data_IF_611781935568
#
_entry.id   IF_611781935568
#
_cell.length_a   1.000
_cell.length_b   1.000
_cell.length_c   1.000
_cell.angle_alpha   90.00
_cell.angle_beta   90.00
_cell.angle_gamma   90.00
#
_symmetry.space_group_name_H-M   'P 1'
#
loop_
_entity.id
_entity.type
_entity.pdbx_description
1 polymer ?
#
# COMPACT_ATOMS: atom_id res chain seq x y z
N UNK A 1 -23.13 -52.81 -2.02
CA UNK A 1 -21.46 -53.22 -2.70
C UNK A 1 -21.02 -52.17 -3.64
N UNK A 2 -19.93 -52.04 -3.71
CA UNK A 2 -18.69 -51.60 -4.52
C UNK A 2 -18.80 -51.76 -5.90
N UNK A 3 -18.47 -50.88 -6.72
CA UNK A 3 -17.12 -49.75 -6.76
C UNK A 3 -16.90 -49.46 -8.39
N UNK A 4 -16.28 -47.87 -7.63
CA UNK A 4 -16.24 -47.04 -8.80
C UNK A 4 -15.17 -47.41 -10.31
N UNK A 5 -16.06 -46.81 -11.57
CA UNK A 5 -14.80 -46.33 -12.33
C UNK A 5 -14.89 -45.58 -13.14
N UNK A 6 -14.40 -44.09 -13.11
CA UNK A 6 -14.60 -43.21 -13.84
C UNK A 6 -13.53 -43.75 -15.52
N UNK A 7 -14.45 -43.08 -16.58
CA UNK A 7 -14.02 -42.57 -17.70
C UNK A 7 -14.05 -41.50 -18.92
N UNK A 8 -13.75 -40.63 -17.65
CA UNK A 8 -14.12 -39.06 -18.84
C UNK A 8 -13.03 -38.97 -19.85
N UNK A 9 -12.84 -39.23 -20.86
CA UNK A 9 -11.82 -39.04 -21.98
C UNK A 9 -12.39 -37.23 -22.32
N UNK A 10 -11.80 -36.48 -21.71
CA UNK A 10 -11.47 -35.14 -22.51
C UNK A 10 -10.01 -35.16 -23.38
N UNK A 11 -10.60 -34.85 -24.49
CA UNK A 11 -9.52 -34.77 -25.66
C UNK A 11 -8.36 -33.60 -25.24
N UNK A 12 -7.32 -34.11 -25.12
CA UNK A 12 -5.88 -33.42 -25.07
C UNK A 12 -6.06 -32.74 -26.54
N UNK A 13 -6.04 -31.48 -26.43
CA UNK A 13 -5.43 -30.32 -26.98
C UNK A 13 -4.17 -29.57 -26.53
N UNK A 14 -2.88 -30.28 -27.21
CA UNK A 14 -1.58 -29.91 -26.85
C UNK A 14 -1.76 -27.89 -27.92
N UNK A 15 -2.29 -27.49 -26.79
CA UNK A 15 -1.38 -26.00 -26.80
C UNK A 15 -0.04 -25.62 -26.60
N UNK A 16 0.53 -25.81 -27.49
CA UNK A 16 2.21 -25.30 -27.05
C UNK A 16 2.01 -24.31 -26.03
N UNK A 17 2.15 -23.75 -25.28
CA UNK A 17 3.05 -22.91 -23.77
C UNK A 17 4.14 -22.32 -24.89
N UNK A 18 4.09 -21.78 -25.69
CA UNK A 18 5.70 -21.12 -26.06
C UNK A 18 5.89 -20.68 -24.82
N UNK A 19 7.24 -20.85 -24.54
CA UNK A 19 7.87 -20.75 -23.16
C UNK A 19 8.50 -18.82 -23.44
N UNK A 20 7.94 -18.05 -23.72
CA UNK A 20 7.94 -17.11 -24.34
C UNK A 20 7.03 -15.70 -23.30
N UNK A 21 6.07 -16.00 -22.82
CA UNK A 21 5.07 -15.53 -21.93
C UNK A 21 5.80 -15.44 -20.70
N UNK A 22 6.63 -16.03 -20.55
CA UNK A 22 7.48 -16.13 -18.35
C UNK A 22 8.84 -15.35 -17.95
N UNK A 23 8.97 -14.68 -19.16
CA UNK A 23 10.45 -13.62 -19.35
C UNK A 23 9.02 -12.42 -19.14
N UNK A 24 8.73 -11.76 -17.87
CA UNK A 24 8.51 -10.32 -18.43
C UNK A 24 9.54 -9.38 -18.52
N UNK A 25 9.29 -8.61 -19.37
CA UNK A 25 10.07 -7.86 -19.70
C UNK A 25 11.38 -7.23 -18.94
N UNK A 26 12.85 -6.71 -19.31
CA UNK A 26 14.03 -6.45 -18.27
C UNK A 26 13.66 -5.23 -17.39
N UNK A 27 12.29 -4.66 -17.75
CA UNK A 27 12.15 -3.05 -17.28
C UNK A 27 10.63 -3.51 -16.07
N UNK A 28 9.79 -5.10 -16.63
CA UNK A 28 9.14 -5.69 -15.19
C UNK A 28 9.59 -6.09 -14.30
N UNK A 29 10.78 -6.98 -14.60
CA UNK A 29 11.54 -7.37 -14.00
C UNK A 29 12.08 -6.72 -12.61
N UNK A 30 12.86 -5.21 -13.46
CA UNK A 30 13.80 -4.38 -12.86
C UNK A 30 12.48 -3.59 -11.74
N UNK A 31 11.06 -3.33 -12.63
CA UNK A 31 10.36 -2.84 -11.35
C UNK A 31 9.81 -3.70 -10.21
N UNK A 32 9.34 -4.99 -10.65
CA UNK A 32 9.16 -5.94 -9.50
C UNK A 32 10.41 -5.91 -8.33
N UNK A 33 11.74 -5.35 -9.11
CA UNK A 33 12.92 -5.85 -7.92
C UNK A 33 12.91 -4.44 -7.29
N UNK A 34 12.44 -3.47 -7.47
CA UNK A 34 12.43 -2.25 -7.08
C UNK A 34 11.58 -1.87 -5.64
N UNK A 35 10.29 -2.79 -6.33
CA UNK A 35 9.06 -2.60 -5.65
C UNK A 35 9.30 -3.65 -4.68
N UNK A 36 10.00 -4.87 -4.50
CA UNK A 36 10.13 -5.25 -3.45
C UNK A 36 11.24 -4.44 -2.19
N UNK A 37 12.69 -3.88 -3.27
CA UNK A 37 13.01 -2.88 -2.58
C UNK A 37 12.69 -2.19 -1.43
N UNK A 38 11.47 -1.49 -1.81
CA UNK A 38 10.93 0.22 -1.05
C UNK A 38 10.26 -0.40 -0.33
N UNK A 39 9.64 -2.14 -0.17
CA UNK A 39 8.56 -2.68 0.57
C UNK A 39 9.63 -3.30 1.61
N UNK A 40 10.95 -3.80 1.38
CA UNK A 40 11.76 -4.35 2.73
C UNK A 40 12.36 -3.18 3.14
N UNK A 41 12.69 -1.84 2.51
CA UNK A 41 13.15 -0.60 3.63
C UNK A 41 11.71 0.06 4.01
N UNK A 42 10.78 0.12 4.08
CA UNK A 42 9.51 0.24 4.74
C UNK A 42 9.39 -0.47 5.88
N UNK A 43 9.30 -1.92 5.81
CA UNK A 43 9.03 -2.73 6.91
C UNK A 43 10.63 -3.18 8.08
N UNK A 44 11.65 -2.85 7.26
CA UNK A 44 12.73 -2.93 8.17
C UNK A 44 13.00 -1.51 8.97
N UNK A 45 12.43 -0.27 8.45
CA UNK A 45 13.25 1.45 9.03
C UNK A 45 12.04 1.97 8.95
N UNK A 46 10.29 1.74 8.84
CA UNK A 46 9.41 2.55 8.96
C UNK A 46 9.45 3.43 7.54
N UNK A 47 8.36 4.49 8.06
CA UNK A 47 7.51 5.46 7.17
C UNK A 47 8.80 6.67 6.91
N UNK A 48 9.54 6.79 7.80
CA UNK A 48 10.52 7.99 7.34
C UNK A 48 11.27 7.67 6.28
N UNK A 49 12.24 6.40 6.64
CA UNK A 49 13.14 5.65 5.98
C UNK A 49 12.46 5.35 4.07
N UNK A 50 10.73 4.75 4.17
CA UNK A 50 10.11 4.77 2.97
C UNK A 50 9.88 6.40 2.39
N UNK A 51 9.99 7.52 2.42
CA UNK A 51 9.62 8.49 2.52
C UNK A 51 11.26 9.03 2.00
N UNK A 52 11.88 8.90 2.43
CA UNK A 52 13.10 9.45 1.91
C UNK A 52 14.00 8.61 1.08
N UNK A 53 13.40 7.30 0.58
CA UNK A 53 14.01 6.24 -0.61
C UNK A 53 13.03 6.59 -1.77
N UNK A 54 11.87 6.88 -1.28
CA UNK A 54 11.02 7.73 -2.36
C UNK A 54 11.09 8.84 -3.30
N UNK A 55 12.11 9.55 -2.25
CA UNK A 55 12.52 10.93 -2.66
C UNK A 55 13.65 10.87 -3.68
N UNK A 56 14.43 9.82 -3.38
CA UNK A 56 15.84 9.57 -3.74
C UNK A 56 15.81 9.20 -5.23
N UNK A 57 14.54 8.03 -5.10
CA UNK A 57 13.81 7.51 -6.51
C UNK A 57 13.39 8.54 -7.62
N UNK A 58 12.99 9.65 -7.01
CA UNK A 58 11.99 10.80 -7.64
C UNK A 58 13.17 11.55 -8.39
N UNK A 59 14.50 11.82 -7.67
CA UNK A 59 15.86 12.25 -8.14
C UNK A 59 16.00 11.62 -8.85
N UNK A 60 16.20 10.48 -9.42
CA UNK A 60 16.31 9.74 -10.74
C UNK A 60 15.77 9.60 -12.04
N UNK A 61 16.59 9.20 -13.06
CA UNK A 61 16.19 9.24 -14.50
C UNK A 61 14.67 8.59 -14.25
N UNK A 62 13.64 9.30 -14.85
CA UNK A 62 12.43 8.71 -15.01
C UNK A 62 11.85 8.62 -13.68
N UNK A 63 12.80 8.85 -12.52
CA UNK A 63 12.10 8.98 -10.98
C UNK A 63 10.63 9.15 -10.79
N UNK A 64 10.21 10.65 -11.31
CA UNK A 64 8.69 10.58 -11.25
C UNK A 64 7.36 9.67 -11.91
N UNK A 65 7.43 9.34 -13.08
CA UNK A 65 6.98 7.91 -13.40
C UNK A 65 7.27 6.73 -12.60
N UNK A 66 8.63 6.53 -12.18
CA UNK A 66 8.59 5.06 -11.21
C UNK A 66 7.85 5.42 -10.07
N UNK A 67 7.99 6.22 -9.30
CA UNK A 67 7.02 6.86 -8.24
C UNK A 67 5.93 6.73 -8.39
N UNK A 68 5.31 7.59 -9.53
CA UNK A 68 3.79 6.92 -9.70
C UNK A 68 3.80 5.74 -10.08
N UNK A 69 4.04 4.99 -10.74
CA UNK A 69 3.80 3.53 -11.32
C UNK A 69 4.11 2.72 -9.59
N UNK A 70 5.16 3.29 -8.59
CA UNK A 70 5.04 2.29 -7.40
C UNK A 70 4.00 2.43 -6.42
N UNK A 71 3.31 3.99 -6.18
CA UNK A 71 2.00 4.36 -5.38
C UNK A 71 0.86 4.12 -6.45
N UNK A 72 0.37 3.73 -7.65
CA UNK A 72 -0.35 2.88 -8.14
C UNK A 72 -0.02 1.39 -8.25
N UNK A 73 1.21 0.75 -7.83
CA UNK A 73 0.94 -0.65 -7.70
C UNK A 73 0.41 -1.29 -6.44
N UNK A 74 -0.29 -2.35 -6.83
CA UNK A 74 -0.47 -3.02 -5.50
C UNK A 74 1.05 -3.70 -4.69
N UNK A 75 1.88 -3.56 -3.56
CA UNK A 75 2.80 -4.07 -3.08
C UNK A 75 2.68 -6.05 -2.93
N UNK A 76 2.00 -6.23 -1.69
CA UNK A 76 0.85 -7.56 -1.74
C UNK A 76 -0.34 -7.15 -1.74
N UNK A 77 -1.01 -8.48 -1.96
CA UNK A 77 -2.21 -9.44 -1.79
C UNK A 77 -3.18 -8.04 -2.29
N UNK A 78 -3.02 -6.66 -2.94
CA UNK A 78 -4.04 -5.83 -3.37
C UNK A 78 -3.83 -4.38 -2.31
N UNK A 79 -2.92 -4.49 -1.59
CA UNK A 79 -2.60 -3.51 -0.68
C UNK A 79 -1.57 -2.50 -0.96
N UNK A 80 -1.93 -1.17 -1.58
CA UNK A 80 -0.43 -0.25 -1.96
C UNK A 80 -0.10 0.47 -1.15
N UNK A 81 0.75 1.03 -1.46
CA UNK A 81 1.94 1.82 -0.71
C UNK A 81 0.99 2.64 0.96
N UNK A 82 0.00 3.25 0.05
CA UNK A 82 -1.00 4.60 0.81
C UNK A 82 -1.29 3.72 2.26
N UNK A 83 -1.94 1.97 1.43
CA UNK A 83 -2.81 1.57 2.34
C UNK A 83 -1.67 1.16 3.81
N UNK A 84 -1.29 0.91 3.13
CA UNK A 84 0.81 0.71 4.22
C UNK A 84 0.83 2.08 5.12
N UNK A 85 0.65 3.27 4.50
CA UNK A 85 1.21 3.96 5.09
C UNK A 85 0.12 4.42 6.17
N UNK A 86 -1.55 4.39 6.04
CA UNK A 86 -2.39 4.48 6.34
C UNK A 86 -2.32 3.38 7.91
N UNK A 87 -2.22 2.27 7.49
CA UNK A 87 -1.97 1.30 8.33
C UNK A 87 -1.06 1.42 9.85
N UNK A 88 0.16 1.57 9.16
CA UNK A 88 1.37 1.36 10.59
C UNK A 88 1.29 2.46 11.74
N UNK A 89 0.79 3.65 11.32
CA UNK A 89 0.07 4.89 12.85
C UNK A 89 -0.80 4.29 13.83
N UNK A 90 -1.77 3.20 13.23
CA UNK A 90 -2.26 2.43 14.86
C UNK A 90 -1.50 1.23 14.97
N UNK A 91 -0.55 0.79 14.29
CA UNK A 91 0.32 -0.57 14.83
C UNK A 91 0.71 -0.54 16.17
N UNK A 92 1.42 0.57 16.37
CA UNK A 92 2.53 0.21 17.98
C UNK A 92 1.34 0.75 19.17
N UNK A 93 0.28 1.06 19.06
CA UNK A 93 -0.40 1.06 20.17
C UNK A 93 -1.07 -0.68 20.77
N UNK A 94 -0.94 -1.38 19.58
CA UNK A 94 -1.38 -3.17 19.75
C UNK A 94 -0.01 -3.60 20.63
N UNK A 95 0.70 -3.12 20.35
CA UNK A 95 2.08 -4.18 20.72
C UNK A 95 2.36 -3.33 22.74
N UNK A 96 2.13 -1.93 22.64
CA UNK A 96 2.08 -1.41 23.76
C UNK A 96 1.46 -2.00 24.94
N UNK A 97 0.19 -2.62 24.35
CA UNK A 97 -1.24 -3.61 25.59
C UNK A 97 -1.00 -4.29 25.43
N UNK A 98 -0.22 -5.41 24.63
CA UNK A 98 -0.17 -7.19 24.88
C UNK A 98 0.40 -7.51 26.05
N UNK A 99 -0.34 -7.91 26.73
CA UNK A 99 0.47 -8.50 28.05
C UNK A 99 1.71 -9.87 27.63
N UNK A 100 2.73 -9.57 28.11
CA UNK A 100 3.94 -10.61 27.93
C UNK A 100 5.02 -10.16 27.17
N UNK A 101 5.40 -8.79 26.88
CA UNK A 101 6.47 -8.33 25.82
C UNK A 101 7.38 -8.00 27.33
N UNK A 102 8.41 -7.92 26.93
CA UNK A 102 9.45 -7.77 27.87
C UNK A 102 9.92 -6.53 28.38
N UNK A 103 10.01 -5.63 29.38
CA UNK A 103 10.30 -4.27 29.40
C UNK A 103 10.30 -3.33 28.16
N UNK A 104 8.75 -3.37 28.16
CA UNK A 104 8.69 -2.01 27.08
C UNK A 104 9.51 -0.61 28.45
N UNK A 105 10.30 0.23 27.25
CA UNK A 105 10.92 1.36 28.15
C UNK A 105 9.17 2.17 28.65
N UNK A 106 9.03 2.52 29.74
CA UNK A 106 7.73 3.18 30.06
C UNK A 106 7.57 4.67 29.82
N UNK A 107 7.89 4.88 28.57
CA UNK A 107 7.52 6.53 28.29
C UNK A 107 6.96 6.63 29.26
N UNK A 108 7.20 7.99 29.65
CA UNK A 108 6.29 9.01 30.60
C UNK A 108 4.82 9.28 29.37
N UNK A 109 3.86 9.60 30.26
CA UNK A 109 2.54 10.01 29.68
C UNK A 109 2.94 10.75 28.01
N UNK A 110 3.73 12.15 28.44
CA UNK A 110 4.31 13.15 27.86
C UNK A 110 4.84 12.91 26.83
N UNK A 111 5.94 11.99 27.03
CA UNK A 111 6.75 11.11 26.09
C UNK A 111 6.25 10.12 24.78
N UNK A 112 5.03 9.63 25.31
CA UNK A 112 4.49 8.44 24.93
C UNK A 112 4.13 9.54 23.73
N UNK A 113 2.79 10.53 23.95
CA UNK A 113 1.91 12.11 23.22
C UNK A 113 2.61 12.22 22.25
N UNK A 114 4.42 12.64 22.86
CA UNK A 114 4.91 13.33 21.63
C UNK A 114 4.85 12.20 20.62
N UNK A 115 5.90 10.73 20.83
CA UNK A 115 6.51 10.24 20.20
C UNK A 115 5.21 9.73 19.12
N UNK A 116 3.78 9.55 19.45
CA UNK A 116 2.56 9.36 18.77
C UNK A 116 2.38 10.70 18.24
N UNK A 117 2.35 11.93 18.36
CA UNK A 117 1.99 12.99 17.59
C UNK A 117 3.01 13.18 16.44
N UNK A 118 4.56 12.76 16.87
CA UNK A 118 5.30 12.37 15.75
C UNK A 118 5.32 11.72 14.67
N UNK A 119 4.90 10.75 15.02
CA UNK A 119 4.08 9.47 14.24
C UNK A 119 3.13 9.85 13.09
N UNK A 120 1.93 10.45 13.67
CA UNK A 120 0.91 10.90 12.79
C UNK A 120 1.28 11.88 12.28
N UNK A 121 2.28 13.09 12.34
CA UNK A 121 2.94 13.85 11.56
C UNK A 121 3.46 13.11 9.84
N UNK A 122 4.14 12.53 10.48
CA UNK A 122 4.92 11.40 9.56
C UNK A 122 4.56 10.61 8.89
N UNK A 123 3.00 9.98 9.10
CA UNK A 123 2.51 8.96 8.49
C UNK A 123 1.65 9.95 7.38
N UNK A 124 0.99 11.27 8.53
CA UNK A 124 0.18 12.31 7.39
C UNK A 124 1.22 12.96 6.32
N UNK A 125 2.84 12.96 5.81
CA UNK A 125 3.43 13.70 5.44
C UNK A 125 3.70 12.24 3.90
N UNK A 126 4.20 11.21 4.76
CA UNK A 126 4.17 9.86 3.92
C UNK A 126 3.03 9.54 2.81
N UNK A 127 1.33 9.95 3.47
CA UNK A 127 0.04 9.64 2.67
C UNK A 127 -0.11 11.11 1.79
N UNK A 128 0.25 12.26 2.13
CA UNK A 128 0.16 13.33 1.01
C UNK A 128 1.72 13.21 0.21
N UNK A 129 2.88 12.97 0.89
CA UNK A 129 3.57 12.50 -0.46
C UNK A 129 2.92 11.08 -1.83
N UNK A 130 2.62 10.58 -1.63
CA UNK A 130 1.91 8.92 -2.03
C UNK A 130 0.59 9.82 -3.35
N UNK A 131 -0.04 10.54 -2.14
CA UNK A 131 -1.30 11.64 -3.24
C UNK A 131 -0.97 12.49 -4.21
N UNK A 132 -0.80 13.70 -3.60
CA UNK A 132 -0.32 14.89 -4.11
C UNK A 132 0.95 15.10 -4.86
N UNK A 133 2.18 14.26 -4.81
CA UNK A 133 3.16 13.89 -5.14
C UNK A 133 3.41 12.88 -6.73
N UNK A 134 3.02 11.76 -5.58
CA UNK A 134 2.65 10.47 -6.63
C UNK A 134 1.55 9.94 -7.01
N UNK A 135 0.66 11.01 -6.72
CA UNK A 135 -0.75 10.59 -7.81
C UNK A 135 -1.14 9.34 -7.03
N UNK A 136 -1.11 8.60 -6.13
CA UNK A 136 -1.79 7.27 -5.62
C UNK A 136 -3.26 7.75 -5.66
N UNK A 137 -4.21 6.34 -6.04
CA UNK A 137 -5.29 6.71 -6.32
C UNK A 137 -6.01 6.79 -4.82
N UNK A 138 -6.70 7.37 -3.78
CA UNK A 138 -7.13 7.40 -2.58
C UNK A 138 -8.39 6.48 -2.56
N UNK A 139 -8.90 5.95 -4.00
CA UNK A 139 -10.35 5.19 -3.75
C UNK A 139 -9.71 4.27 -4.31
N UNK A 140 -8.55 3.96 -4.51
CA UNK A 140 -8.25 2.91 -5.17
C UNK A 140 -8.85 0.85 -3.61
N UNK A 141 -9.42 0.09 -4.80
CA UNK A 141 -9.79 -0.72 -4.58
C UNK A 141 -9.61 -1.90 -5.29
N UNK A 142 -8.45 -2.62 -4.64
CA UNK A 142 -8.09 -4.19 -4.91
C UNK A 142 -9.36 -5.27 -5.27
N UNK A 143 -9.70 -5.02 -6.97
CA UNK A 143 -10.01 -6.19 -7.34
C UNK A 143 -9.54 -7.58 -7.10
N UNK A 144 -10.50 -8.17 -6.09
CA UNK A 144 -10.13 -9.72 -6.05
C UNK A 144 -10.19 -10.18 -4.83
N UNK A 145 -11.03 -10.91 -3.72
CA UNK A 145 -11.32 -11.60 -2.93
C UNK A 145 -10.44 -11.10 -1.41
N UNK A 146 -9.51 -10.24 -1.69
CA UNK A 146 -8.89 -9.87 -0.24
C UNK A 146 -8.57 -8.19 -0.57
N UNK A 147 -9.05 -7.46 0.80
CA UNK A 147 -8.97 -6.31 1.14
C UNK A 147 -10.29 -5.22 -0.49
N UNK A 148 -11.57 -5.67 0.29
CA UNK A 148 -12.26 -4.05 0.09
C UNK A 148 -12.53 -2.84 0.18
N UNK A 149 -11.47 -3.28 1.76
CA UNK A 149 -11.08 -1.68 1.83
C UNK A 149 -9.96 -0.94 1.36
N UNK A 150 -10.61 0.28 1.62
CA UNK A 150 -9.56 1.59 0.92
C UNK A 150 -8.82 2.04 1.73
N UNK A 151 -7.97 2.77 1.50
CA UNK A 151 -7.09 3.55 2.33
C UNK A 151 -7.66 4.22 4.11
N UNK A 152 -8.95 5.11 2.92
CA UNK A 152 -9.54 5.75 4.44
C UNK A 152 -10.21 4.71 5.49
N UNK A 153 -10.93 3.85 4.77
CA UNK A 153 -11.67 2.68 5.16
C UNK A 153 -10.74 2.21 6.58
N UNK A 154 -9.52 1.91 6.36
CA UNK A 154 -8.36 1.51 7.40
C UNK A 154 -7.89 2.87 8.17
N UNK A 155 -7.63 3.91 7.82
CA UNK A 155 -7.73 5.01 8.97
C UNK A 155 -8.25 5.11 9.83
N UNK A 156 -9.82 5.06 9.78
CA UNK A 156 -10.69 4.82 10.28
C UNK A 156 -10.96 4.23 11.41
N UNK A 157 -10.76 2.85 11.24
CA UNK A 157 -9.98 2.11 12.01
C UNK A 157 -8.92 2.42 13.13
N UNK A 158 -8.34 3.11 12.50
CA UNK A 158 -6.95 3.03 13.34
C UNK A 158 -7.45 4.37 13.87
N UNK A 159 -8.30 5.25 13.98
CA UNK A 159 -8.43 6.21 14.87
C UNK A 159 -7.27 7.15 14.36
N UNK A 160 -6.74 7.68 13.27
CA UNK A 160 -5.95 8.76 12.56
C UNK A 160 -6.61 9.74 12.16
N UNK A 161 -7.30 10.86 12.62
CA UNK A 161 -8.37 11.80 12.44
C UNK A 161 -7.35 12.69 10.92
N UNK A 162 -6.33 13.19 11.56
CA UNK A 162 -5.80 14.22 10.67
C UNK A 162 -5.63 13.11 9.10
N UNK A 163 -5.06 12.01 9.12
CA UNK A 163 -5.26 11.16 7.58
C UNK A 163 -6.39 11.10 7.02
N UNK A 164 -7.27 10.41 8.26
CA UNK A 164 -9.11 10.75 7.49
C UNK A 164 -9.19 11.61 6.87
N UNK A 165 -9.22 13.13 7.72
CA UNK A 165 -9.57 14.04 7.26
C UNK A 165 -9.38 14.05 5.59
N UNK A 166 -7.73 13.78 5.44
CA UNK A 166 -6.85 14.54 4.02
C UNK A 166 -7.53 13.57 3.07
N UNK A 167 -7.61 12.25 3.40
CA UNK A 167 -7.87 11.33 2.72
C UNK A 167 -9.93 11.67 1.99
N UNK A 168 -10.11 11.81 2.66
CA UNK A 168 -11.70 12.23 2.49
C UNK A 168 -11.98 13.72 1.55
N UNK A 169 -11.01 14.25 1.86
CA UNK A 169 -11.28 15.80 1.43
C UNK A 169 -10.49 15.45 -0.55
N UNK A 170 -9.55 15.13 0.00
CA UNK A 170 -8.96 14.55 -1.28
C UNK A 170 -10.26 13.57 -1.95
N UNK A 171 -11.17 13.07 -1.64
CA UNK A 171 -12.22 11.96 -3.09
C UNK A 171 -12.97 13.02 -3.05
N UNK A 172 -13.40 13.75 -2.53
CA UNK A 172 -14.96 14.75 -2.77
C UNK A 172 -13.69 15.96 -3.96
N UNK A 173 -12.84 16.01 -3.45
CA UNK A 173 -12.38 16.68 -4.76
C UNK A 173 -12.22 16.06 -6.22
N UNK A 174 -11.34 14.84 -6.40
CA UNK A 174 -11.17 14.14 -7.38
C UNK A 174 -12.53 13.87 -8.03
N UNK A 175 -13.56 13.52 -7.39
CA UNK A 175 -15.23 12.86 -7.60
C UNK A 175 -16.05 14.51 -8.12
N UNK A 176 -15.66 15.90 -7.69
CA UNK A 176 -16.23 17.38 -8.10
C UNK A 176 -15.39 17.68 -9.43
N UNK A 177 -14.33 17.38 -9.49
CA UNK A 177 -13.08 17.55 -11.18
C UNK A 177 -13.62 16.58 -11.88
N UNK A 178 -14.48 15.33 -11.81
CA UNK A 178 -14.67 14.31 -12.60
C UNK A 178 -16.04 14.61 -13.33
N UNK A 179 -17.17 15.40 -12.34
CA UNK A 179 -18.54 15.54 -12.62
C UNK A 179 -18.40 16.36 -13.58
N UNK A 180 -17.54 17.82 -13.08
CA UNK A 180 -17.87 18.87 -13.78
C UNK A 180 -16.60 18.38 -15.54
N UNK A 181 -16.26 17.78 -15.71
CA UNK A 181 -15.54 17.50 -17.14
C UNK A 181 -15.99 16.21 -17.72
N UNK A 182 -17.56 16.04 -17.32
CA UNK A 182 -18.79 14.84 -17.91
C UNK A 182 -19.90 16.46 -18.44
N UNK A 183 -19.67 17.49 -17.98
CA UNK A 183 -20.76 18.66 -18.12
C UNK A 183 -20.54 19.44 -19.20
N UNK A 184 -19.32 19.08 -19.85
CA UNK A 184 -18.90 20.26 -21.37
C UNK A 184 -18.96 20.04 -22.43
#
# INVERSE_FOLDING_TARGET
MNQNSATSHCTSSCVELTTDELMGSEDEVEFAALKKHVMQVFRNAGLKALLDELRQIQQGPSGRELVHRLACSCVECGITLLHEAAELFGVPLVDYLRPGVPEVKLYSREEFSRRFAEGEALALTVCRFLVDEAGAAVNFRADGNMAEETALERTIVQGCEPIAKFLNATYYQVHFFRVSRTTY
#
